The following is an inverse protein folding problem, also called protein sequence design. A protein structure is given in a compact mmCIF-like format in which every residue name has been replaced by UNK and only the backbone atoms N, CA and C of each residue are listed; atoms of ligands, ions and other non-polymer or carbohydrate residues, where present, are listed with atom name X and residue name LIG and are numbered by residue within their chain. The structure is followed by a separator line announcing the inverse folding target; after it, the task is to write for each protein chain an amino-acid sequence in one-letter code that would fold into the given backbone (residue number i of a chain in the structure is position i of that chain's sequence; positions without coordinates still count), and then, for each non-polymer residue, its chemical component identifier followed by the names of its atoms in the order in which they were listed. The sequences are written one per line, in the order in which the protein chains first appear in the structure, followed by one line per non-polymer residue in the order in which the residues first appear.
data_IF_128597843237
#
_entry.id   IF_128597843237
#
_cell.length_a   1.000
_cell.length_b   1.000
_cell.length_c   1.000
_cell.angle_alpha   90.00
_cell.angle_beta   90.00
_cell.angle_gamma   90.00
#
_symmetry.space_group_name_H-M   'P 1'
#
loop_
_entity.id
_entity.type
_entity.pdbx_description
1 polymer ?
#
# COMPACT_ATOMS: atom_id res chain seq x y z
N UNK A 1 4.09 8.66 13.41
CA UNK A 1 3.80 9.69 12.26
C UNK A 1 4.16 8.75 11.02
N UNK A 2 3.75 9.46 9.55
CA UNK A 2 3.65 8.88 8.44
C UNK A 2 4.41 9.89 7.50
N UNK A 3 5.40 9.25 6.83
CA UNK A 3 6.72 9.92 5.95
C UNK A 3 6.09 9.28 4.27
N UNK A 4 6.01 10.34 3.43
CA UNK A 4 5.67 9.38 2.39
C UNK A 4 6.54 10.00 1.19
N UNK A 5 7.19 9.52 0.47
CA UNK A 5 8.42 9.44 -0.36
C UNK A 5 8.19 8.77 -1.76
N UNK A 6 8.46 9.80 -3.18
CA UNK A 6 7.61 8.55 -3.83
C UNK A 6 8.90 7.50 -4.37
N UNK A 7 8.16 5.90 -4.17
CA UNK A 7 8.32 5.20 -4.36
C UNK A 7 8.63 4.39 -3.11
N UNK A 8 8.27 5.13 -1.81
CA UNK A 8 8.54 4.53 -0.45
C UNK A 8 7.45 5.14 0.48
N UNK A 9 6.68 4.56 1.76
CA UNK A 9 5.97 5.00 2.27
C UNK A 9 6.25 4.58 3.84
N UNK A 10 7.03 5.57 4.66
CA UNK A 10 6.90 4.76 6.10
C UNK A 10 6.19 5.28 6.75
N UNK A 11 4.95 4.09 7.85
CA UNK A 11 3.91 4.64 8.63
C UNK A 11 4.62 3.91 10.08
N UNK A 12 4.91 4.88 10.84
CA UNK A 12 4.85 4.62 12.02
C UNK A 12 3.93 4.81 12.96
N UNK A 13 3.33 4.11 13.75
CA UNK A 13 2.09 4.43 14.78
C UNK A 13 2.97 3.88 16.79
N UNK A 14 2.83 5.25 17.56
CA UNK A 14 3.15 5.18 18.53
C UNK A 14 1.58 5.21 19.55
N UNK A 15 1.79 3.71 20.43
CA UNK A 15 0.63 3.41 21.22
C UNK A 15 0.72 5.05 22.09
N UNK A 16 -0.72 5.81 21.99
CA UNK A 16 -0.83 6.77 23.15
C UNK A 16 -1.20 6.24 24.26
N UNK A 17 -1.99 5.06 24.27
CA UNK A 17 -2.80 4.57 25.88
C UNK A 17 -2.28 2.94 25.70
N UNK A 18 -2.52 2.46 26.52
CA UNK A 18 -2.03 0.70 26.72
C UNK A 18 -2.97 0.14 25.66
N UNK A 19 -4.10 0.34 25.36
CA UNK A 19 -4.92 0.09 24.62
C UNK A 19 -5.09 0.05 23.05
N UNK A 20 -3.78 1.05 23.05
CA UNK A 20 -3.44 1.23 21.54
C UNK A 20 -2.48 0.94 20.95
N UNK A 21 -2.08 0.59 19.74
CA UNK A 21 -1.14 -0.23 18.97
C UNK A 21 0.24 0.26 18.08
N UNK A 22 1.32 -0.02 18.97
CA UNK A 22 2.30 0.17 18.13
C UNK A 22 3.07 -0.28 17.25
N UNK A 23 3.21 0.45 15.73
CA UNK A 23 3.30 -0.89 14.85
C UNK A 23 4.13 0.63 14.25
N UNK A 24 5.64 -0.11 12.83
CA UNK A 24 6.30 0.63 12.22
C UNK A 24 6.40 -0.25 11.28
N UNK A 25 5.60 0.54 10.07
CA UNK A 25 5.57 -0.55 8.59
C UNK A 25 6.41 0.37 7.44
N UNK A 26 6.84 -0.18 6.46
CA UNK A 26 7.23 0.58 5.30
C UNK A 26 6.78 -0.17 4.40
N UNK A 27 6.03 0.29 2.91
CA UNK A 27 5.81 -0.22 2.03
C UNK A 27 6.55 1.00 1.07
N UNK A 28 7.66 -0.52 0.41
CA UNK A 28 7.94 0.08 -0.56
C UNK A 28 7.52 0.01 -2.10
N UNK A 29 6.75 0.62 -3.39
CA UNK A 29 6.90 0.11 -4.30
C UNK A 29 7.72 0.86 -5.31
N UNK A 30 7.53 -0.05 -6.65
CA UNK A 30 8.09 -0.07 -8.07
C UNK A 30 7.49 -0.37 -8.95
N UNK A 31 7.70 0.63 -10.35
CA UNK A 31 7.02 0.15 -11.43
C UNK A 31 7.97 -0.92 -11.61
N UNK A 32 7.04 -2.38 -12.37
CA UNK A 32 8.13 -2.98 -12.36
C UNK A 32 7.05 -3.89 -14.00
N UNK A 33 7.82 -4.85 -14.93
CA UNK A 33 6.45 -5.31 -16.02
C UNK A 33 7.38 -7.09 -15.50
N UNK A 34 5.73 -7.35 -15.69
CA UNK A 34 5.17 -8.95 -15.49
C UNK A 34 5.59 -9.18 -16.79
N UNK A 35 6.50 -10.40 -17.09
CA UNK A 35 5.91 -11.22 -18.31
C UNK A 35 4.69 -11.41 -18.50
N UNK A 36 3.63 -11.63 -17.47
CA UNK A 36 2.22 -12.62 -18.08
C UNK A 36 1.15 -11.32 -17.84
N UNK A 37 1.23 -10.27 -16.70
CA UNK A 37 0.09 -9.20 -16.83
C UNK A 37 0.81 -7.94 -17.57
N UNK A 38 2.17 -7.68 -17.85
CA UNK A 38 2.48 -6.34 -18.55
C UNK A 38 3.04 -5.13 -17.12
N UNK A 39 3.10 -4.29 -17.85
CA UNK A 39 2.99 -3.37 -16.81
C UNK A 39 2.42 -3.13 -15.25
N UNK A 40 3.21 -3.13 -14.45
CA UNK A 40 2.65 -2.73 -13.33
C UNK A 40 3.27 -1.87 -11.88
N UNK A 41 3.31 -3.05 -10.97
CA UNK A 41 3.78 -2.32 -10.46
C UNK A 41 3.87 -3.53 -8.72
N UNK A 42 5.09 -3.71 -8.36
CA UNK A 42 5.38 -4.83 -7.18
C UNK A 42 5.39 -3.39 -6.00
N UNK A 43 4.62 -4.09 -4.91
CA UNK A 43 4.72 -3.39 -3.83
C UNK A 43 5.39 -4.09 -2.54
N UNK A 44 6.02 -4.02 -1.65
CA UNK A 44 6.47 -4.71 -0.56
C UNK A 44 6.42 -4.13 0.80
N UNK A 45 5.60 -4.63 1.34
CA UNK A 45 5.04 -4.69 3.08
C UNK A 45 5.84 -4.57 3.95
N UNK A 46 6.52 -3.95 4.37
CA UNK A 46 7.49 -4.74 5.61
C UNK A 46 7.82 -4.06 6.77
N UNK A 47 7.85 -4.35 8.21
CA UNK A 47 7.88 -3.97 9.15
C UNK A 47 8.18 -4.61 10.59
N UNK A 48 7.73 -3.84 11.83
CA UNK A 48 7.27 -4.65 13.05
C UNK A 48 5.88 -4.50 13.37
N UNK A 49 5.21 -4.79 13.89
CA UNK A 49 3.74 -4.93 14.42
C UNK A 49 3.78 -5.55 15.78
N UNK A 50 3.47 -4.85 17.20
CA UNK A 50 3.55 -5.48 18.12
C UNK A 50 4.57 -6.57 18.70
N UNK A 51 6.33 -6.26 18.09
CA UNK A 51 7.21 -7.08 18.10
C UNK A 51 7.16 -7.80 17.32
N UNK A 52 6.47 -8.47 16.26
CA UNK A 52 6.89 -9.28 15.21
C UNK A 52 6.83 -8.84 13.93
N UNK A 53 7.91 -9.05 13.36
CA UNK A 53 8.21 -8.59 12.38
C UNK A 53 7.37 -9.27 10.59
N UNK A 54 6.96 -8.52 9.98
CA UNK A 54 6.37 -8.69 9.07
C UNK A 54 7.35 -8.30 7.83
N UNK A 55 7.39 -9.28 6.86
CA UNK A 55 7.68 -9.21 5.64
C UNK A 55 6.87 -9.07 4.57
N UNK A 56 5.68 -8.94 3.28
CA UNK A 56 4.53 -9.16 2.57
C UNK A 56 5.02 -8.11 1.46
N UNK A 57 5.59 -9.63 0.07
CA UNK A 57 5.62 -8.59 -1.19
C UNK A 57 4.76 -9.16 -1.79
N UNK A 58 3.63 -8.21 -3.19
CA UNK A 58 3.04 -8.43 -3.87
C UNK A 58 3.33 -7.46 -5.09
N UNK A 59 2.44 -8.59 -6.42
CA UNK A 59 2.62 -7.65 -7.67
C UNK A 59 1.07 -7.21 -8.25
N UNK A 60 0.97 -5.86 -8.17
CA UNK A 60 -0.51 -5.20 -8.82
C UNK A 60 0.11 -5.26 -9.99
N UNK A 61 -1.15 -5.77 -11.56
CA UNK A 61 -0.79 -4.80 -12.63
C UNK A 61 -1.07 -3.13 -12.30
N UNK A 62 -1.00 -2.16 -13.55
CA UNK A 62 -1.59 -1.15 -13.85
C UNK A 62 -3.07 -0.67 -13.45
N UNK A 63 -3.62 -2.09 -13.65
CA UNK A 63 -5.30 -1.77 -13.69
C UNK A 63 -5.64 -2.13 -12.01
N UNK A 64 -4.76 -3.05 -11.29
CA UNK A 64 -5.12 -3.35 -9.70
C UNK A 64 -3.99 -2.40 -8.94
N UNK A 65 -3.50 -1.73 -9.39
CA UNK A 65 -2.35 -0.63 -8.55
C UNK A 65 -3.18 0.28 -8.08
N UNK A 66 -4.40 0.85 -8.45
CA UNK A 66 -5.01 1.23 -7.07
C UNK A 66 -5.97 0.54 -6.01
N UNK A 67 -6.41 -0.93 -6.51
CA UNK A 67 -6.33 -2.10 -5.27
C UNK A 67 -5.34 -2.36 -3.83
N UNK A 68 -3.97 -1.66 -3.96
CA UNK A 68 -2.87 -1.77 -2.96
C UNK A 68 -3.49 -1.66 -1.42
N UNK A 69 -3.87 -0.39 -1.33
CA UNK A 69 -5.17 -0.23 -0.39
C UNK A 69 -5.72 -1.39 0.59
N UNK A 70 -6.74 -1.55 -0.33
CA UNK A 70 -7.08 -3.51 0.02
C UNK A 70 -6.01 -4.12 0.30
N UNK A 71 -5.47 -4.08 -0.36
CA UNK A 71 -3.86 -5.56 0.16
C UNK A 71 -3.40 -5.49 1.23
N UNK A 72 -3.03 -4.32 1.34
CA UNK A 72 -2.32 -3.78 2.41
C UNK A 72 -2.54 -3.82 3.87
N UNK A 73 -4.01 -3.40 4.03
CA UNK A 73 -5.34 -3.81 5.08
C UNK A 73 -5.17 -5.21 4.92
N UNK A 74 -5.39 -5.82 4.17
CA UNK A 74 -5.63 -7.51 4.56
C UNK A 74 -4.36 -7.77 5.22
N UNK A 75 -3.02 -7.32 4.64
CA UNK A 75 -1.99 -7.78 5.28
C UNK A 75 -1.86 -7.29 6.58
N UNK A 76 -1.82 -6.37 7.05
CA UNK A 76 -1.80 -5.39 7.99
C UNK A 76 -3.61 -6.09 9.10
N UNK A 77 -3.96 -6.56 9.03
CA UNK A 77 -5.34 -7.31 9.40
C UNK A 77 -4.90 -9.16 9.99
N UNK A 78 -4.30 -9.74 8.92
CA UNK A 78 -3.66 -10.82 9.38
C UNK A 78 -2.76 -11.18 10.24
N UNK A 79 -1.64 -10.04 10.37
CA UNK A 79 -0.53 -9.38 11.25
C UNK A 79 -0.77 -9.17 12.25
N UNK A 80 -2.12 -9.08 12.64
CA UNK A 80 -2.62 -8.45 14.15
C UNK A 80 -3.41 -7.19 14.76
N UNK A 81 -3.16 -5.84 13.20
CA UNK A 81 -3.30 -4.84 13.42
C UNK A 81 -5.14 -4.72 13.51
N UNK A 82 -5.53 -4.28 14.25
CA UNK A 82 -7.18 -4.43 14.21
C UNK A 82 -7.59 -3.15 13.30
N UNK A 83 -8.64 -3.71 12.48
CA UNK A 83 -9.34 -2.77 11.29
C UNK A 83 -9.55 -1.23 11.84
N UNK A 84 -9.91 -1.21 13.11
CA UNK A 84 -9.96 0.35 13.78
C UNK A 84 -8.58 0.90 13.72
N UNK A 85 -7.28 0.50 13.99
CA UNK A 85 -6.39 0.63 14.52
C UNK A 85 -5.47 0.55 12.90
N UNK A 86 -5.61 -0.05 11.74
CA UNK A 86 -5.58 -0.54 10.63
C UNK A 86 -5.96 0.52 9.93
N UNK A 87 -6.19 1.58 10.54
CA UNK A 87 -6.67 2.68 9.43
C UNK A 87 -5.58 3.58 8.68
N UNK A 88 -4.84 2.56 8.19
CA UNK A 88 -4.03 3.28 6.92
C UNK A 88 -4.59 4.06 6.02
N UNK A 89 -6.06 4.13 6.17
CA UNK A 89 -6.91 4.98 5.47
C UNK A 89 -7.23 6.43 6.39
N UNK A 90 -7.15 6.26 7.71
CA UNK A 90 -7.03 7.64 7.95
C UNK A 90 -5.27 8.24 8.01
N UNK A 91 -4.60 7.92 7.08
CA UNK A 91 -3.89 8.68 6.10
C UNK A 91 -3.69 8.63 5.34
N UNK A 92 -4.91 9.57 4.91
CA UNK A 92 -5.98 9.88 3.24
C UNK A 92 -4.90 9.99 2.44
N UNK A 93 -4.08 11.75 3.06
CA UNK A 93 -3.21 12.55 2.49
C UNK A 93 -2.14 11.66 2.19
N UNK A 94 -1.65 10.68 2.63
CA UNK A 94 -0.41 9.81 2.26
C UNK A 94 -0.76 8.92 1.07
N UNK A 95 -2.14 8.78 1.25
CA UNK A 95 -2.75 7.70 0.41
C UNK A 95 -2.75 8.66 -1.14
N UNK A 96 -3.40 9.90 -0.61
CA UNK A 96 -3.47 10.45 -1.69
C UNK A 96 -2.32 10.71 -3.24
N UNK A 97 -1.19 11.01 -1.99
CA UNK A 97 0.22 11.60 -2.42
C UNK A 97 0.43 10.11 -3.51
N UNK A 98 0.70 8.45 -2.56
CA UNK A 98 1.15 7.52 -2.83
C UNK A 98 0.18 7.04 -4.49
N UNK A 99 -1.02 7.17 -4.10
CA UNK A 99 -1.97 6.96 -5.74
C UNK A 99 -1.56 8.00 -6.76
N UNK A 100 -1.09 9.23 -6.50
CA UNK A 100 -0.96 10.35 -7.66
C UNK A 100 1.08 9.83 -8.19
N UNK A 101 1.27 9.23 -7.35
CA UNK A 101 2.86 9.30 -7.68
C UNK A 101 3.16 7.53 -8.49
N UNK A 102 1.89 6.44 -7.78
CA UNK A 102 1.77 5.55 -8.60
C UNK A 102 1.44 5.80 -10.07
N UNK A 103 0.44 6.95 -10.27
CA UNK A 103 -0.57 7.21 -11.68
C UNK A 103 0.71 7.86 -12.36
N UNK A 104 1.29 8.94 -11.96
CA UNK A 104 2.36 9.26 -13.05
C UNK A 104 3.33 8.31 -13.59
N UNK A 105 3.95 7.19 -12.44
CA UNK A 105 4.70 6.66 -12.81
C UNK A 105 4.52 5.50 -13.59
N UNK A 106 3.12 4.52 -13.45
CA UNK A 106 2.47 4.05 -14.32
C UNK A 106 2.14 4.54 -15.51
N UNK A 107 2.00 6.01 -15.56
CA UNK A 107 1.91 6.61 -16.93
C UNK A 107 0.42 6.65 -17.11
N UNK A 108 -0.71 6.51 -16.14
CA UNK A 108 -2.24 6.06 -16.53
C UNK A 108 -2.24 7.86 -16.49
N UNK A 109 -3.15 8.25 -17.34
CA UNK A 109 -3.72 9.26 -17.86
C UNK A 109 -4.90 8.93 -17.35
N UNK A 110 -5.60 10.55 -16.76
CA UNK A 110 -6.68 10.65 -16.92
C UNK A 110 -7.75 10.54 -18.11
N UNK A 111 -8.47 9.77 -18.03
CA UNK A 111 -9.27 9.38 -19.37
C UNK A 111 -8.59 8.38 -20.40
N UNK A 112 -7.55 7.52 -19.91
CA UNK A 112 -7.14 6.14 -20.80
C UNK A 112 -8.27 5.02 -20.22
N UNK A 113 -8.89 4.30 -21.05
CA UNK A 113 -9.75 3.56 -20.80
C UNK A 113 -9.49 2.46 -20.39
N UNK A 114 -10.33 2.14 -18.35
CA UNK A 114 -9.80 1.38 -18.33
C UNK A 114 -10.68 0.20 -18.53
N UNK A 115 -9.56 -1.09 -18.56
CA UNK A 115 -10.07 -2.29 -19.66
C UNK A 115 -11.16 -2.81 -19.19
N UNK A 116 -12.32 -2.93 -19.62
CA UNK A 116 -13.52 -3.54 -18.58
C UNK A 116 -13.76 -4.95 -18.15
N UNK A 117 -12.49 -5.84 -19.04
CA UNK A 117 -12.00 -7.16 -19.01
C UNK A 117 -11.88 -7.53 -17.48
N UNK A 118 -11.23 -6.43 -16.71
CA UNK A 118 -11.18 -6.79 -15.50
C UNK A 118 -11.91 -6.37 -13.65
N UNK A 119 -13.44 -5.69 -14.69
CA UNK A 119 -14.70 -5.43 -13.71
C UNK A 119 -15.62 -6.75 -13.79
N UNK A 120 -15.04 -7.66 -14.45
CA UNK A 120 -16.16 -9.21 -14.39
C UNK A 120 -16.40 -9.86 -12.90
#
# INVERSE_FOLDING_TARGET
MATFEPGHVHIERHALTDDDVSYNVCIDYEVTQDPKDGKGMAFTVHGIIQGTAMKESFFLPKDQAYNFASNVTKIAEQHGIPKTHSSIGSIHKHYDAMFEDVRVQLNMKSGDPVNPEHLE
#
